data_IF_966281997408
#
_entry.id   IF_966281997408
#
_cell.length_a   1.000
_cell.length_b   1.000
_cell.length_c   1.000
_cell.angle_alpha   90.00
_cell.angle_beta   90.00
_cell.angle_gamma   90.00
#
_symmetry.space_group_name_H-M   'P 1'
#
loop_
_entity.id
_entity.type
_entity.pdbx_description
1 polymer ?
#
# COMPACT_ATOMS: atom_id res chain seq x y z
N UNK A 1 -2.37 14.23 18.02
CA UNK A 1 -1.43 13.21 18.18
C UNK A 1 -2.38 11.87 17.61
N UNK A 2 -1.91 10.63 17.29
CA UNK A 2 -2.45 9.47 17.14
C UNK A 2 -2.74 8.52 18.69
N UNK A 3 -3.56 7.39 18.14
CA UNK A 3 -3.76 6.97 19.37
C UNK A 3 -4.11 5.30 18.83
N UNK A 4 -3.74 4.38 20.44
CA UNK A 4 -4.40 3.18 19.54
C UNK A 4 -5.91 2.82 19.14
N UNK A 5 -5.83 2.42 18.01
CA UNK A 5 -7.93 2.42 17.86
C UNK A 5 -8.08 3.29 16.68
N UNK A 6 -6.95 4.07 16.48
CA UNK A 6 -7.20 5.44 15.67
C UNK A 6 -7.67 4.59 14.26
N UNK A 7 -8.09 4.50 13.38
CA UNK A 7 -8.20 4.29 11.74
C UNK A 7 -8.58 5.60 10.92
N UNK A 8 -7.93 5.55 9.83
CA UNK A 8 -7.17 6.31 8.81
C UNK A 8 -7.65 5.67 7.44
N UNK A 9 -8.57 5.89 6.49
CA UNK A 9 -8.92 5.34 5.33
C UNK A 9 -8.53 6.42 3.75
N UNK A 10 -8.17 5.78 2.84
CA UNK A 10 -7.86 6.49 1.68
C UNK A 10 -8.13 5.64 0.21
N UNK A 11 -8.68 6.27 -0.67
CA UNK A 11 -9.36 5.73 -1.43
C UNK A 11 -7.38 5.91 -2.38
N UNK A 12 -7.67 4.82 -3.32
CA UNK A 12 -6.63 4.90 -4.17
C UNK A 12 -6.91 3.95 -5.79
N UNK A 13 -6.62 4.44 -6.90
CA UNK A 13 -6.39 3.89 -8.17
C UNK A 13 -5.56 4.05 -9.11
N UNK A 14 -4.96 2.95 -9.41
CA UNK A 14 -3.35 3.45 -10.30
C UNK A 14 -4.18 2.82 -11.98
N UNK A 15 -3.49 3.78 -12.79
CA UNK A 15 -3.50 3.44 -14.51
C UNK A 15 -2.84 2.85 -15.03
N UNK A 16 -2.98 2.09 -16.37
CA UNK A 16 -1.76 1.62 -16.63
C UNK A 16 -0.43 2.09 -17.11
N UNK A 17 -0.69 3.54 -16.92
CA UNK A 17 0.01 4.67 -17.46
C UNK A 17 1.18 4.58 -15.68
N UNK A 18 0.55 4.52 -14.70
CA UNK A 18 1.07 4.88 -13.48
C UNK A 18 1.78 3.80 -13.38
N UNK A 19 1.20 2.07 -13.81
CA UNK A 19 2.13 1.09 -13.40
C UNK A 19 4.00 1.07 -14.82
N UNK A 20 3.54 1.82 -16.14
CA UNK A 20 4.20 1.92 -16.72
C UNK A 20 5.52 2.56 -16.19
N UNK A 21 5.15 3.84 -15.06
CA UNK A 21 6.17 4.61 -14.40
C UNK A 21 6.50 4.24 -13.51
N UNK A 22 6.52 3.38 -12.77
CA UNK A 22 6.89 2.75 -11.28
C UNK A 22 8.00 1.25 -11.96
N UNK A 23 7.26 0.65 -13.60
CA UNK A 23 8.64 0.17 -14.02
C UNK A 23 9.24 0.88 -15.00
N UNK A 24 9.30 1.70 -15.11
CA UNK A 24 10.43 2.73 -15.74
C UNK A 24 11.60 2.45 -14.59
N UNK A 25 10.65 3.28 -13.42
CA UNK A 25 11.68 4.00 -12.24
C UNK A 25 12.74 3.24 -11.90
N UNK A 26 11.91 1.60 -11.69
CA UNK A 26 12.48 0.76 -11.02
C UNK A 26 13.29 -0.53 -11.55
N UNK A 27 12.88 -0.16 -12.66
CA UNK A 27 13.71 -1.18 -13.44
C UNK A 27 12.83 -2.98 -13.56
N UNK A 28 11.60 -3.13 -12.74
CA UNK A 28 10.85 -3.88 -12.52
C UNK A 28 9.78 -4.40 -14.08
N UNK A 29 10.56 -4.82 -15.33
CA UNK A 29 9.76 -5.13 -16.32
C UNK A 29 9.00 -6.11 -16.93
N UNK A 30 8.69 -6.90 -15.33
CA UNK A 30 8.44 -8.25 -15.75
C UNK A 30 7.22 -8.07 -16.29
N UNK A 31 7.33 -8.79 -17.45
CA UNK A 31 5.67 -9.30 -18.40
C UNK A 31 4.16 -9.35 -18.34
N UNK A 32 4.26 -9.43 -16.90
CA UNK A 32 3.26 -10.18 -16.07
C UNK A 32 2.55 -8.38 -15.84
N UNK A 33 3.14 -7.39 -15.32
CA UNK A 33 2.64 -6.09 -15.39
C UNK A 33 2.65 -5.37 -16.54
N UNK A 34 3.21 -5.48 -17.78
CA UNK A 34 3.31 -4.78 -18.60
C UNK A 34 2.58 -4.82 -20.41
N UNK A 35 2.59 -6.54 -20.48
CA UNK A 35 2.13 -7.36 -21.86
C UNK A 35 0.57 -7.89 -21.91
N UNK A 36 -0.26 -7.56 -22.31
CA UNK A 36 -1.40 -8.19 -22.02
C UNK A 36 -1.67 -9.57 -22.87
N UNK A 37 -0.97 -9.51 -24.37
CA UNK A 37 -0.56 -10.63 -24.70
C UNK A 37 -0.09 -12.36 -23.40
N UNK A 38 1.38 -11.90 -22.86
CA UNK A 38 1.36 -12.54 -22.17
C UNK A 38 0.89 -12.43 -20.75
N UNK A 39 0.23 -11.87 -20.38
CA UNK A 39 -1.08 -11.93 -19.26
C UNK A 39 -1.88 -12.70 -19.04
N UNK A 40 -2.23 -12.63 -20.65
CA UNK A 40 -3.62 -13.55 -21.12
C UNK A 40 -3.43 -15.08 -20.95
N UNK A 41 -2.03 -15.17 -21.07
CA UNK A 41 -1.70 -16.64 -21.04
C UNK A 41 -1.19 -17.08 -19.58
N UNK A 42 -1.05 -16.30 -18.52
CA UNK A 42 -1.56 -16.79 -17.01
C UNK A 42 -2.53 -16.65 -16.19
N UNK A 43 -2.51 -17.74 -14.95
CA UNK A 43 -3.92 -17.69 -14.38
C UNK A 43 -4.62 -16.20 -14.01
N UNK A 44 -3.88 -15.04 -14.32
CA UNK A 44 -4.48 -13.76 -14.21
C UNK A 44 -5.37 -13.26 -15.19
N UNK A 45 -5.12 -13.50 -16.49
CA UNK A 45 -5.98 -13.25 -18.00
C UNK A 45 -5.73 -12.08 -18.29
N UNK A 46 -5.20 -11.68 -17.04
CA UNK A 46 -4.85 -9.49 -17.81
C UNK A 46 -3.79 -9.04 -16.88
N UNK A 47 -2.65 -7.74 -17.34
CA UNK A 47 -1.60 -7.41 -16.36
C UNK A 47 -2.32 -7.23 -15.08
N UNK A 48 -1.39 -7.41 -14.03
CA UNK A 48 -1.67 -7.21 -12.65
C UNK A 48 -0.64 -5.89 -12.06
N UNK A 49 -1.50 -5.11 -11.54
CA UNK A 49 -0.31 -4.58 -10.62
C UNK A 49 1.26 -4.73 -9.69
N UNK A 50 2.32 -4.40 -10.00
CA UNK A 50 3.09 -4.69 -9.32
C UNK A 50 2.57 -4.76 -7.69
N UNK A 51 3.40 -5.40 -6.99
CA UNK A 51 2.68 -5.33 -5.70
C UNK A 51 3.37 -4.47 -4.81
N UNK A 52 4.64 -4.26 -5.38
CA UNK A 52 5.15 -2.98 -4.47
C UNK A 52 4.67 -1.00 -4.56
N UNK A 53 4.03 -1.35 -6.16
CA UNK A 53 3.18 -0.33 -6.09
C UNK A 53 2.20 -0.29 -4.99
N UNK A 54 1.51 -1.18 -4.89
CA UNK A 54 0.18 -1.20 -4.24
C UNK A 54 0.60 -0.69 -2.57
N UNK A 55 1.69 -1.39 -2.53
CA UNK A 55 2.15 -1.15 -1.26
C UNK A 55 3.06 0.35 -0.85
N UNK A 56 3.50 1.02 -1.78
CA UNK A 56 4.19 2.34 -2.09
C UNK A 56 2.88 3.66 -1.45
N UNK A 57 1.87 2.87 -1.57
CA UNK A 57 0.82 3.65 -1.22
C UNK A 57 0.54 3.91 0.66
N UNK A 58 1.48 3.04 1.09
CA UNK A 58 1.25 3.06 2.71
C UNK A 58 2.48 3.97 3.20
N UNK A 59 3.38 4.23 2.11
CA UNK A 59 4.58 5.19 2.37
C UNK A 59 4.17 6.71 2.10
N UNK A 60 3.62 6.86 1.03
CA UNK A 60 2.44 8.04 0.45
C UNK A 60 1.36 8.85 1.90
N UNK A 61 0.94 7.64 2.35
CA UNK A 61 -0.18 7.73 3.15
C UNK A 61 0.72 8.32 4.66
N UNK A 62 1.45 7.46 4.85
CA UNK A 62 2.49 7.54 6.53
C UNK A 62 3.10 9.17 6.23
N UNK A 63 4.02 9.51 5.23
CA UNK A 63 4.58 10.45 5.13
C UNK A 63 3.86 11.83 4.79
N UNK A 64 2.91 11.88 4.46
CA UNK A 64 2.00 12.60 4.22
C UNK A 64 0.52 13.41 4.25
N UNK A 65 0.02 12.03 5.12
CA UNK A 65 -1.19 12.22 5.76
C UNK A 65 -1.71 11.64 7.00
N UNK A 66 -1.23 10.84 7.49
CA UNK A 66 -1.56 10.06 8.62
C UNK A 66 -0.22 8.76 8.88
N UNK A 67 0.52 9.23 9.88
CA UNK A 67 0.47 10.96 11.29
C UNK A 67 1.33 11.89 9.95
N UNK A 68 1.68 11.79 8.93
CA UNK A 68 2.24 12.85 7.91
C UNK A 68 3.31 13.40 7.93
N UNK A 69 3.24 14.08 7.62
CA UNK A 69 4.98 15.01 7.49
C UNK A 69 5.96 14.40 8.35
N UNK A 70 7.16 14.69 8.37
CA UNK A 70 8.13 13.72 9.64
C UNK A 70 8.29 12.51 9.62
N UNK A 71 7.40 12.02 9.73
CA UNK A 71 6.53 10.41 9.52
C UNK A 71 7.97 9.78 8.90
N UNK A 72 8.94 8.92 10.42
CA UNK A 72 10.12 7.60 9.43
C UNK A 72 9.79 6.49 9.36
N UNK A 73 9.34 5.90 8.26
CA UNK A 73 8.91 4.41 8.11
C UNK A 73 10.22 3.89 8.42
N UNK A 74 10.06 2.79 9.67
CA UNK A 74 11.24 2.08 10.28
C UNK A 74 10.75 0.11 9.51
N UNK A 75 9.87 -0.28 9.54
CA UNK A 75 9.78 -1.52 8.99
C UNK A 75 8.04 -1.54 7.94
N UNK A 76 8.27 -2.78 7.76
CA UNK A 76 6.67 -3.01 6.78
C UNK A 76 7.10 -4.60 7.00
N UNK A 77 6.10 -5.21 7.26
CA UNK A 77 5.64 -6.51 7.15
C UNK A 77 4.69 -6.07 6.29
N UNK A 78 4.38 -7.02 4.79
CA UNK A 78 3.74 -7.12 3.94
C UNK A 78 3.64 -8.82 3.29
N UNK A 79 1.90 -8.95 3.09
CA UNK A 79 1.89 -10.25 2.61
C UNK A 79 0.51 -9.66 0.97
N UNK A 80 1.15 -10.18 -0.18
CA UNK A 80 0.33 -10.29 -1.00
C UNK A 80 -0.58 -11.07 -1.49
N UNK A 81 -1.81 -11.01 -0.82
CA UNK A 81 -3.35 -11.85 -0.59
C UNK A 81 -4.07 -12.44 -2.31
N UNK A 82 -3.77 -11.15 -3.06
CA UNK A 82 -4.37 -11.33 -4.33
C UNK A 82 -3.99 -10.19 -5.08
N UNK A 83 -3.77 -10.33 -6.52
CA UNK A 83 -3.27 -9.03 -7.46
C UNK A 83 -4.57 -7.98 -7.08
N UNK A 84 -3.73 -7.10 -7.70
CA UNK A 84 -4.23 -5.85 -8.20
C UNK A 84 -4.36 -5.31 -9.45
N UNK A 85 -5.52 -4.56 -9.89
CA UNK A 85 -5.67 -4.17 -11.58
C UNK A 85 -5.48 -2.51 -11.24
N UNK A 86 -5.59 -2.26 -12.56
CA UNK A 86 -5.73 -0.99 -12.86
C UNK A 86 -7.16 -0.83 -13.16
N UNK A 87 -7.61 0.53 -13.01
CA UNK A 87 -8.65 1.27 -13.47
C UNK A 87 -9.35 0.56 -12.56
N UNK A 88 -9.07 0.39 -11.10
CA UNK A 88 -9.87 -0.33 -10.29
C UNK A 88 -10.32 0.53 -8.59
N UNK A 89 -10.99 0.47 -8.36
CA UNK A 89 -11.18 1.55 -6.79
C UNK A 89 -11.24 0.29 -5.74
N UNK A 90 -9.55 0.55 -4.74
CA UNK A 90 -9.30 0.12 -3.73
C UNK A 90 -9.38 1.17 -2.48
N UNK A 91 -9.20 0.63 -1.25
CA UNK A 91 -9.09 1.18 -0.18
C UNK A 91 -8.01 0.90 0.98
N UNK A 92 -7.10 1.84 0.89
CA UNK A 92 -6.08 1.64 1.74
C UNK A 92 -6.68 1.86 3.63
N UNK A 93 -6.30 0.96 4.42
CA UNK A 93 -6.81 1.18 5.77
C UNK A 93 -5.76 1.14 6.80
N UNK A 94 -5.28 2.30 7.58
CA UNK A 94 -4.62 2.21 8.58
C UNK A 94 -5.03 2.13 9.85
N UNK A 95 -4.66 1.20 10.79
CA UNK A 95 -5.26 1.08 12.08
C UNK A 95 -4.43 0.82 12.97
N UNK A 96 -4.45 1.84 13.76
CA UNK A 96 -3.16 2.08 15.21
C UNK A 96 -3.55 0.85 16.01
N UNK A 97 -2.12 0.21 15.92
CA UNK A 97 -2.80 -1.24 16.82
C UNK A 97 -1.17 -0.79 18.56
N UNK A 98 -0.33 -0.03 18.48
CA UNK A 98 0.29 0.08 19.73
C UNK A 98 1.43 1.56 19.67
N UNK A 99 0.88 2.49 20.39
CA UNK A 99 1.53 3.49 20.60
C UNK A 99 2.67 3.51 21.35
N UNK A 100 4.26 4.06 21.47
CA UNK A 100 5.09 3.96 22.03
C UNK A 100 5.20 5.62 22.34
N UNK A 101 4.89 6.04 23.06
CA UNK A 101 5.16 7.73 23.45
C UNK A 101 5.69 7.91 23.98
N UNK A 102 7.12 7.42 24.81
CA UNK A 102 8.54 7.71 24.73
C UNK A 102 9.08 7.52 23.67
N UNK A 103 8.83 7.05 22.95
CA UNK A 103 9.72 6.40 21.63
C UNK A 103 9.40 7.49 19.80
N UNK A 104 8.46 7.21 20.38
CA UNK A 104 7.37 8.53 19.13
C UNK A 104 7.53 7.39 18.34
N UNK A 105 7.04 6.28 18.13
CA UNK A 105 6.67 5.16 17.66
C UNK A 105 5.29 4.37 17.66
N UNK A 106 4.79 4.34 16.70
CA UNK A 106 3.65 3.30 16.73
C UNK A 106 3.35 2.34 15.78
N UNK A 107 3.09 0.85 15.94
CA UNK A 107 2.43 -0.17 14.98
C UNK A 107 1.34 -0.03 13.65
N UNK A 108 1.23 -0.13 13.13
CA UNK A 108 0.06 -0.08 12.78
C UNK A 108 -0.33 -1.05 11.45
N UNK A 109 -1.35 -1.87 11.59
CA UNK A 109 -2.25 -2.60 10.62
C UNK A 109 -2.12 -1.78 9.61
N UNK A 110 -1.67 -2.33 7.89
CA UNK A 110 -1.57 -1.97 6.79
C UNK A 110 -2.59 -2.83 6.01
N UNK A 111 -3.78 -2.67 5.55
CA UNK A 111 -4.35 -2.94 4.10
C UNK A 111 -4.95 -2.67 3.36
N UNK A 112 -5.03 -2.86 1.73
CA UNK A 112 -5.62 -2.40 0.62
C UNK A 112 -6.64 -3.78 0.18
N UNK A 113 -7.75 -2.80 0.32
CA UNK A 113 -8.88 -3.78 -0.05
C UNK A 113 -9.76 -3.26 -1.11
N UNK A 114 -9.93 -4.66 -1.86
CA UNK A 114 -10.98 -3.93 -3.24
C UNK A 114 -12.10 -3.50 -2.95
N UNK A 115 -12.73 -2.22 -3.58
CA UNK A 115 -13.85 -1.81 -2.77
C UNK A 115 -14.89 -2.62 -3.21
N UNK A 116 -15.14 -3.42 -4.69
CA UNK A 116 -16.30 -3.97 -4.94
C UNK A 116 -16.38 -5.34 -4.44
N UNK A 117 -15.89 -6.09 -3.68
CA UNK A 117 -15.70 -7.40 -3.27
C UNK A 117 -15.47 -7.37 -1.79
N UNK A 118 -15.34 -6.16 -1.54
CA UNK A 118 -14.46 -6.55 0.08
C UNK A 118 -13.41 -7.22 0.76
N UNK A 119 -12.68 -7.54 -0.77
CA UNK A 119 -11.53 -8.55 -0.45
C UNK A 119 -10.40 -7.74 0.27
N UNK A 120 -9.67 -8.20 1.10
CA UNK A 120 -7.84 -7.84 1.08
C UNK A 120 -7.05 -8.22 0.04
N UNK A 121 -6.13 -7.48 -0.58
CA UNK A 121 -5.18 -7.46 -1.41
C UNK A 121 -3.91 -7.57 -0.83
N UNK A 122 -3.63 -6.44 0.19
CA UNK A 122 -2.59 -6.72 0.33
C UNK A 122 -2.48 -6.62 2.26
N UNK A 123 -2.39 -7.44 2.98
CA UNK A 123 -1.89 -7.14 4.19
C UNK A 123 -0.76 -7.38 5.15
N UNK A 124 -0.88 -6.34 6.34
CA UNK A 124 0.64 -6.05 6.72
C UNK A 124 0.96 -5.43 7.65
N UNK A 125 1.78 -5.19 7.92
CA UNK A 125 1.98 -3.78 9.82
C UNK A 125 3.38 -3.50 9.82
N UNK A 126 2.72 -1.92 9.81
CA UNK A 126 4.10 -0.92 9.62
C UNK A 126 4.69 -0.78 11.22
N UNK A 127 5.78 -0.25 11.41
CA UNK A 127 6.40 0.38 12.05
C UNK A 127 6.95 2.01 11.93
N UNK A 128 6.15 2.87 12.56
CA UNK A 128 6.39 4.26 12.24
C UNK A 128 7.08 5.20 13.35
N UNK A 129 7.81 5.99 13.29
CA UNK A 129 7.97 7.07 13.81
C UNK A 129 8.01 8.47 13.81
N UNK A 130 7.23 9.12 14.66
CA UNK A 130 7.34 10.74 14.31
C UNK A 130 7.58 11.36 15.44
N UNK A 131 8.63 12.27 15.75
CA UNK A 131 8.50 13.18 17.25
C UNK A 131 7.31 13.87 17.47
N UNK A 132 6.71 14.65 16.19
CA UNK A 132 5.66 15.66 16.89
C UNK A 132 4.67 15.21 16.96
N UNK A 133 4.22 14.03 16.29
CA UNK A 133 2.67 13.47 15.92
C UNK A 133 2.47 11.91 16.89
N UNK A 134 3.36 11.71 17.08
CA UNK A 134 3.47 10.43 18.30
C UNK A 134 4.00 10.34 19.69
#
# INVERSE_FOLDING_TARGET
MIKEGDIFRKDLRYSQADVQKFAEVTGDTNPVHLDEAYAAGTMFKKPIMHGFLGGSFFSRVFGTMFPGEGTLYLKQVMEFRKPMFVDTDYEAVFTVLTVDAEKHRATVQTQIIDKASGAVTINGEATVMNTEKI
#
